data_IF_412723348828
#
_entry.id   IF_412723348828
#
_cell.length_a   1.000
_cell.length_b   1.000
_cell.length_c   1.000
_cell.angle_alpha   90.00
_cell.angle_beta   90.00
_cell.angle_gamma   90.00
#
_symmetry.space_group_name_H-M   'P 1'
#
loop_
_entity.id
_entity.type
_entity.pdbx_description
1 polymer ?
#
# COMPACT_ATOMS: atom_id res chain seq x y z
N UNK A 1 -36.69 6.43 0.90
CA UNK A 1 -35.38 7.57 0.67
C UNK A 1 -34.65 7.06 -0.23
N UNK A 2 -34.12 8.21 -1.26
CA UNK A 2 -32.97 7.98 -2.40
C UNK A 2 -31.48 7.91 -1.94
N UNK A 3 -30.76 6.85 -2.11
CA UNK A 3 -29.75 6.42 -1.54
C UNK A 3 -28.88 7.37 -2.20
N UNK A 4 -27.67 8.62 -1.42
CA UNK A 4 -26.93 9.24 -2.30
C UNK A 4 -25.34 7.89 -3.11
N UNK A 5 -25.39 8.65 -4.39
CA UNK A 5 -24.35 7.67 -4.82
C UNK A 5 -24.36 6.17 -4.74
N UNK A 6 -23.51 5.54 -5.64
CA UNK A 6 -23.28 4.07 -5.79
C UNK A 6 -22.28 3.34 -5.90
N UNK A 7 -21.93 2.00 -4.90
CA UNK A 7 -20.43 2.09 -5.31
C UNK A 7 -20.80 0.14 -5.84
N UNK A 8 -19.88 0.07 -6.71
CA UNK A 8 -20.03 -1.54 -7.60
C UNK A 8 -19.59 -2.39 -6.49
N UNK A 9 -19.58 -3.84 -6.79
CA UNK A 9 -18.92 -4.98 -5.68
C UNK A 9 -17.49 -4.82 -5.89
N UNK A 10 -16.91 -5.18 -4.88
CA UNK A 10 -15.12 -5.46 -4.84
C UNK A 10 -14.73 -6.04 -5.98
N UNK A 11 -13.97 -5.40 -6.21
CA UNK A 11 -12.96 -6.48 -7.35
C UNK A 11 -11.41 -6.04 -7.23
N UNK A 12 -10.84 -7.43 -6.54
CA UNK A 12 -9.42 -7.23 -6.43
C UNK A 12 -8.54 -7.32 -7.51
N UNK A 13 -9.18 -7.61 -8.85
CA UNK A 13 -8.33 -6.84 -10.13
C UNK A 13 -8.51 -5.48 -10.71
N UNK A 14 -9.27 -4.68 -9.99
CA UNK A 14 -9.54 -3.47 -10.29
C UNK A 14 -8.96 -2.16 -9.40
N UNK A 15 -9.48 -2.89 -7.97
CA UNK A 15 -8.87 -1.64 -6.81
C UNK A 15 -8.34 -2.80 -5.83
N UNK A 16 -7.69 -2.01 -4.42
CA UNK A 16 -6.95 -2.24 -3.67
C UNK A 16 -8.38 -2.53 -2.45
N UNK A 17 -8.78 -3.67 -1.44
CA UNK A 17 -9.21 -3.71 -0.37
C UNK A 17 -9.53 -2.35 0.18
N UNK A 18 -8.44 -1.99 1.10
CA UNK A 18 -7.96 -0.97 1.65
C UNK A 18 -8.80 0.64 0.97
N UNK A 19 -9.04 0.79 -0.60
CA UNK A 19 -9.14 1.64 -1.17
C UNK A 19 -10.88 1.47 -1.23
N UNK A 20 -11.37 0.70 -1.50
CA UNK A 20 -12.63 0.04 -1.74
C UNK A 20 -13.33 0.44 -0.45
N UNK A 21 -12.54 0.08 1.55
CA UNK A 21 -13.37 0.03 2.13
C UNK A 21 -13.64 1.80 2.78
N UNK A 22 -12.11 2.61 2.67
CA UNK A 22 -12.73 3.87 2.00
C UNK A 22 -13.41 4.35 1.51
N UNK A 23 -14.02 4.14 0.70
CA UNK A 23 -15.06 4.47 -0.10
C UNK A 23 -16.54 3.90 0.34
N UNK A 24 -16.12 2.73 1.06
CA UNK A 24 -17.41 2.26 1.32
C UNK A 24 -17.65 3.03 2.76
N UNK A 25 -17.22 3.89 3.49
CA UNK A 25 -17.08 4.32 4.76
C UNK A 25 -17.33 5.83 4.37
N UNK A 26 -17.12 6.38 2.95
CA UNK A 26 -17.61 7.67 2.66
C UNK A 26 -19.42 7.78 2.12
N UNK A 27 -19.61 6.15 1.49
CA UNK A 27 -20.86 6.11 1.17
C UNK A 27 -21.82 5.90 2.33
N UNK A 28 -21.11 5.41 3.62
CA UNK A 28 -22.17 5.15 4.43
C UNK A 28 -21.72 7.07 5.46
N UNK A 29 -21.50 7.53 5.34
CA UNK A 29 -21.53 8.97 5.60
C UNK A 29 -22.37 9.82 4.78
N UNK A 30 -22.35 9.60 3.59
CA UNK A 30 -23.20 10.53 2.36
C UNK A 30 -24.76 9.73 2.79
N UNK A 31 -25.13 8.52 3.20
CA UNK A 31 -26.52 7.83 3.33
C UNK A 31 -26.34 8.00 5.00
N UNK A 32 -25.77 8.59 5.87
CA UNK A 32 -26.20 8.88 7.33
C UNK A 32 -26.73 7.35 7.84
N UNK A 33 -25.63 6.26 7.65
CA UNK A 33 -25.63 5.19 7.64
C UNK A 33 -25.13 4.77 9.27
N UNK A 34 -26.09 4.20 10.42
CA UNK A 34 -25.66 4.09 11.24
C UNK A 34 -24.84 3.04 11.69
N UNK A 35 -23.87 2.70 13.00
CA UNK A 35 -23.21 1.32 13.25
C UNK A 35 -23.66 -0.07 13.21
N UNK A 36 -25.18 0.18 13.85
CA UNK A 36 -26.14 -1.37 13.50
C UNK A 36 -26.02 -1.40 12.29
N UNK A 37 -26.07 -0.69 11.04
CA UNK A 37 -26.56 -1.12 9.74
C UNK A 37 -25.15 -0.99 8.60
N UNK A 38 -24.06 -0.78 9.51
CA UNK A 38 -23.24 -1.09 8.75
C UNK A 38 -22.32 -2.20 8.15
N UNK A 39 -22.55 -3.46 8.96
CA UNK A 39 -22.26 -4.70 8.46
C UNK A 39 -23.13 -4.95 7.82
N UNK A 40 -24.64 -5.20 7.72
CA UNK A 40 -25.65 -5.23 6.52
C UNK A 40 -24.93 -4.96 5.19
N UNK A 41 -24.55 -3.62 5.28
CA UNK A 41 -24.98 -2.46 3.96
C UNK A 41 -23.55 -3.52 3.40
N UNK A 42 -22.17 -3.04 4.36
CA UNK A 42 -21.01 -3.55 3.89
C UNK A 42 -21.26 -5.19 2.74
N UNK A 43 -22.44 -6.28 3.97
CA UNK A 43 -21.76 -7.33 2.93
C UNK A 43 -23.14 -7.19 2.04
N UNK A 44 -23.93 -6.37 2.05
CA UNK A 44 -24.64 -6.52 0.31
C UNK A 44 -23.71 -5.55 -0.63
N UNK A 45 -23.01 -5.30 0.27
CA UNK A 45 -22.42 -4.13 -1.44
C UNK A 45 -20.54 -4.74 -1.94
N UNK A 46 -20.23 -5.73 -1.11
CA UNK A 46 -19.19 -7.01 -1.60
C UNK A 46 -19.03 -6.99 -2.67
N UNK A 47 -20.32 -7.68 -2.67
CA UNK A 47 -20.61 -8.80 -4.07
C UNK A 47 -20.77 -10.09 -3.38
N UNK A 48 -21.10 -11.13 -4.71
CA UNK A 48 -21.12 -12.61 -4.40
C UNK A 48 -19.94 -13.34 -4.21
N UNK A 49 -18.79 -12.60 -5.02
CA UNK A 49 -17.34 -13.62 -5.13
C UNK A 49 -17.04 -13.08 -3.44
N UNK A 50 -16.45 -12.08 -3.08
CA UNK A 50 -15.97 -11.52 -1.90
C UNK A 50 -16.98 -11.75 -0.99
N UNK A 51 -18.13 -12.40 -0.24
CA UNK A 51 -19.31 -12.68 0.31
C UNK A 51 -18.69 -13.75 0.37
N UNK A 52 -19.06 -15.07 -0.73
CA UNK A 52 -18.46 -16.20 -0.31
C UNK A 52 -16.98 -16.30 0.19
N UNK A 53 -15.97 -15.92 -0.20
CA UNK A 53 -14.63 -15.93 0.45
C UNK A 53 -14.45 -15.30 1.84
N UNK A 54 -14.91 -14.12 2.19
CA UNK A 54 -15.53 -13.96 3.77
C UNK A 54 -15.92 -15.01 4.91
N UNK A 55 -17.13 -15.72 3.95
CA UNK A 55 -17.96 -16.98 5.18
C UNK A 55 -16.92 -17.97 5.15
N UNK A 56 -15.70 -18.08 3.78
CA UNK A 56 -14.95 -19.50 4.14
C UNK A 56 -13.88 -18.78 5.05
N UNK A 57 -13.73 -17.91 5.11
CA UNK A 57 -12.80 -17.22 6.24
C UNK A 57 -12.90 -17.52 7.70
N UNK A 58 -14.09 -17.35 7.72
CA UNK A 58 -15.38 -17.55 8.69
C UNK A 58 -15.53 -18.33 9.63
N UNK A 59 -15.66 -19.75 8.71
CA UNK A 59 -16.19 -20.70 9.16
C UNK A 59 -15.90 -21.24 10.48
N UNK A 60 -16.07 -21.20 11.01
CA UNK A 60 -17.51 -22.05 11.46
C UNK A 60 -18.84 -20.59 11.63
N UNK A 61 -18.11 -19.31 12.18
CA UNK A 61 -19.24 -18.20 12.24
C UNK A 61 -19.69 -17.71 10.73
N UNK A 62 -20.84 -16.77 11.04
CA UNK A 62 -21.28 -16.31 9.44
C UNK A 62 -20.60 -14.80 9.53
N UNK A 63 -20.25 -14.22 8.60
CA UNK A 63 -20.59 -13.11 8.57
C UNK A 63 -21.15 -12.07 9.30
N UNK A 64 -22.40 -12.25 9.28
CA UNK A 64 -23.53 -11.11 10.16
C UNK A 64 -23.27 -11.35 11.38
N UNK A 65 -22.27 -12.19 12.25
CA UNK A 65 -22.19 -12.05 14.02
C UNK A 65 -21.03 -11.33 13.88
N UNK A 66 -20.12 -11.11 12.74
CA UNK A 66 -18.91 -10.17 13.24
C UNK A 66 -19.22 -8.68 13.10
N UNK A 67 -18.26 -7.95 14.01
CA UNK A 67 -18.11 -7.01 13.64
C UNK A 67 -17.73 -6.33 12.34
N UNK A 68 -18.17 -4.83 11.91
CA UNK A 68 -17.53 -4.01 10.87
C UNK A 68 -15.84 -4.32 10.79
N UNK A 69 -15.22 -4.13 12.16
CA UNK A 69 -13.80 -3.75 11.90
C UNK A 69 -13.25 -5.62 11.97
N UNK A 70 -13.78 -6.51 12.15
CA UNK A 70 -13.46 -7.77 11.66
C UNK A 70 -13.35 -8.36 10.84
N UNK A 71 -14.55 -8.11 10.11
CA UNK A 71 -14.47 -8.29 8.63
C UNK A 71 -13.51 -7.51 7.53
N UNK A 72 -13.32 -6.54 7.94
CA UNK A 72 -12.51 -5.54 6.97
C UNK A 72 -11.34 -5.92 7.65
N UNK A 73 -10.80 -6.15 8.89
CA UNK A 73 -9.27 -6.68 8.97
C UNK A 73 -9.29 -8.47 8.72
N UNK A 74 -10.33 -9.37 8.34
CA UNK A 74 -9.96 -11.03 7.95
C UNK A 74 -9.97 -10.50 6.50
N UNK A 75 -10.70 -9.77 5.76
CA UNK A 75 -10.61 -10.00 4.12
C UNK A 75 -9.04 -8.95 3.64
N UNK A 76 -8.74 -7.87 4.71
CA UNK A 76 -7.63 -7.02 4.21
C UNK A 76 -6.11 -8.29 4.47
N UNK A 77 -6.21 -9.38 5.66
CA UNK A 77 -4.98 -10.35 5.73
C UNK A 77 -4.55 -11.04 4.72
N UNK A 78 -5.80 -11.63 4.28
CA UNK A 78 -6.27 -12.25 3.07
C UNK A 78 -6.13 -11.51 1.82
N UNK A 79 -6.42 -10.28 1.14
CA UNK A 79 -5.91 -9.77 -0.19
C UNK A 79 -4.83 -9.34 -0.18
N UNK A 80 -4.49 -8.82 1.30
CA UNK A 80 -3.33 -7.95 1.05
C UNK A 80 -2.52 -8.56 2.21
N UNK A 81 -1.87 -9.69 1.94
CA UNK A 81 -1.00 -9.96 3.52
C UNK A 81 -0.15 -8.46 3.40
N UNK A 82 0.40 -8.42 4.62
CA UNK A 82 1.62 -7.16 5.27
C UNK A 82 2.98 -7.92 3.89
N UNK A 83 3.34 -7.11 3.74
CA UNK A 83 4.62 -7.89 2.92
C UNK A 83 5.71 -7.83 4.10
N UNK A 84 6.26 -9.36 3.77
CA UNK A 84 7.45 -9.50 4.57
C UNK A 84 8.30 -8.10 4.61
N UNK A 85 8.72 -7.47 5.53
CA UNK A 85 9.87 -6.50 5.28
C UNK A 85 11.30 -6.72 5.38
N UNK A 86 11.79 -7.87 5.41
CA UNK A 86 13.19 -9.06 4.89
C UNK A 86 12.83 -8.88 3.17
N UNK A 87 11.71 -9.27 2.60
CA UNK A 87 11.66 -9.43 1.41
C UNK A 87 11.75 -7.80 0.30
N UNK A 88 10.96 -7.24 1.47
CA UNK A 88 10.73 -5.56 0.53
C UNK A 88 12.57 -4.89 0.41
N UNK A 89 12.82 -5.23 2.28
CA UNK A 89 14.47 -4.72 2.06
C UNK A 89 15.14 -5.58 0.96
N UNK A 90 15.23 -6.78 0.70
CA UNK A 90 15.89 -7.44 0.03
C UNK A 90 15.61 -7.10 -1.78
N UNK A 91 14.26 -6.94 -1.98
CA UNK A 91 13.98 -5.60 -3.40
C UNK A 91 15.06 -4.64 -3.73
N UNK A 92 14.83 -4.08 -2.36
CA UNK A 92 15.51 -2.66 -2.10
C UNK A 92 16.79 -2.06 -2.17
N UNK A 93 17.76 -2.94 -1.67
CA UNK A 93 18.94 -3.37 -1.41
C UNK A 93 19.01 -3.72 -2.70
N UNK A 94 18.71 -4.75 -3.69
CA UNK A 94 19.43 -5.46 -4.66
C UNK A 94 18.70 -4.41 -6.35
N UNK A 95 18.50 -3.36 -6.16
CA UNK A 95 17.45 -2.48 -6.81
C UNK A 95 18.80 -1.54 -7.30
N UNK A 96 19.18 -1.42 -8.79
CA UNK A 96 20.11 -0.98 -9.80
C UNK A 96 19.66 0.10 -10.61
N UNK A 97 20.09 1.08 -10.58
CA UNK A 97 19.95 1.71 -11.78
C UNK A 97 19.75 0.99 -13.20
N UNK A 98 18.98 0.84 -13.79
CA UNK A 98 18.96 0.26 -15.04
C UNK A 98 19.78 1.10 -16.32
N UNK A 99 19.69 0.06 -17.56
CA UNK A 99 20.59 0.86 -18.70
C UNK A 99 19.27 1.95 -18.83
N UNK A 100 20.08 2.84 -19.98
CA UNK A 100 18.50 3.93 -20.08
C UNK A 100 18.03 4.53 -19.16
N UNK A 101 17.75 4.28 -17.80
CA UNK A 101 17.22 4.53 -17.12
C UNK A 101 17.25 5.92 -16.37
N UNK A 102 16.94 6.92 -16.13
CA UNK A 102 17.45 8.63 -15.86
C UNK A 102 17.43 8.20 -14.39
N UNK A 103 18.22 8.91 -13.50
CA UNK A 103 18.20 8.99 -12.08
C UNK A 103 16.96 9.53 -11.55
N UNK A 104 16.09 10.66 -12.32
CA UNK A 104 14.92 10.81 -11.40
C UNK A 104 13.45 9.05 -11.52
N UNK A 105 13.97 8.57 -12.44
CA UNK A 105 13.03 7.38 -12.34
C UNK A 105 13.49 6.49 -11.56
N UNK A 106 15.16 6.04 -11.31
CA UNK A 106 15.38 5.59 -10.59
C UNK A 106 15.36 5.73 -8.97
N UNK A 107 15.38 7.04 -8.63
CA UNK A 107 15.12 7.74 -7.15
C UNK A 107 13.78 7.23 -7.19
N UNK A 108 13.06 7.51 -8.13
CA UNK A 108 11.42 7.57 -7.46
C UNK A 108 11.05 5.90 -7.39
N UNK A 109 11.57 5.50 -8.22
CA UNK A 109 11.50 3.49 -7.91
C UNK A 109 11.91 2.93 -6.48
N UNK A 110 13.08 3.45 -6.28
CA UNK A 110 13.59 3.45 -5.04
C UNK A 110 12.38 4.06 -3.48
N UNK A 111 12.45 4.98 -3.79
CA UNK A 111 10.79 5.46 -2.81
C UNK A 111 9.74 4.70 -3.15
N UNK A 112 9.98 3.86 -3.76
CA UNK A 112 8.65 2.91 -3.97
C UNK A 112 8.39 1.98 -3.40
N UNK A 113 9.67 1.21 -3.12
CA UNK A 113 10.45 0.22 -2.73
C UNK A 113 10.62 0.52 -1.39
N UNK A 114 10.70 1.67 -1.10
CA UNK A 114 10.98 1.62 1.07
C UNK A 114 10.25 1.66 1.43
N UNK A 115 8.97 1.94 0.77
CA UNK A 115 7.77 1.69 1.51
C UNK A 115 7.27 1.16 2.78
N UNK A 116 7.42 0.03 2.36
CA UNK A 116 7.56 -1.05 3.34
C UNK A 116 8.70 -1.99 4.33
N UNK A 117 9.92 -1.05 3.66
CA UNK A 117 11.23 -1.64 4.49
C UNK A 117 10.86 -0.95 5.99
N UNK A 118 10.22 -0.26 6.37
CA UNK A 118 10.29 -0.10 8.05
C UNK A 118 11.50 0.32 8.66
N UNK A 119 12.15 1.36 7.55
CA UNK A 119 13.68 1.82 8.27
C UNK A 119 13.56 3.14 9.02
N UNK A 120 11.96 3.49 9.43
CA UNK A 120 11.82 4.86 10.37
C UNK A 120 12.99 5.74 10.42
N UNK A 121 13.27 6.17 11.32
CA UNK A 121 14.41 7.30 11.47
C UNK A 121 15.62 7.45 10.76
N UNK A 122 15.93 5.90 9.74
CA UNK A 122 17.14 5.70 9.07
C UNK A 122 16.91 6.02 7.36
N UNK A 123 15.31 6.17 7.34
CA UNK A 123 14.82 6.61 5.88
C UNK A 123 16.18 6.65 5.27
N UNK A 124 16.11 8.10 5.35
CA UNK A 124 17.15 9.12 4.91
C UNK A 124 18.04 8.29 4.07
N UNK A 125 19.02 8.27 4.91
CA UNK A 125 20.04 6.95 4.94
C UNK A 125 20.10 5.78 3.99
N UNK A 126 19.40 5.15 4.09
CA UNK A 126 19.26 4.79 3.58
C UNK A 126 19.08 4.05 2.09
N UNK A 127 18.40 5.57 1.71
CA UNK A 127 17.72 5.57 0.54
C UNK A 127 18.97 6.68 -0.21
N UNK A 128 19.56 7.15 0.70
CA UNK A 128 21.06 8.13 -0.15
C UNK A 128 21.95 6.94 -0.10
N UNK A 129 22.37 6.26 0.36
CA UNK A 129 23.19 4.63 0.18
C UNK A 129 22.63 4.19 -0.57
N UNK A 130 21.55 3.25 -0.70
CA UNK A 130 21.29 2.69 -1.97
C UNK A 130 21.27 3.42 -3.10
N UNK A 131 20.92 4.66 -3.27
CA UNK A 131 21.14 5.46 -4.63
C UNK A 131 22.50 5.41 -5.07
N UNK A 132 23.80 6.17 -3.91
CA UNK A 132 24.89 5.92 -4.56
C UNK A 132 25.56 4.48 -4.77
N UNK A 133 25.24 3.44 -4.37
CA UNK A 133 25.72 2.47 -4.59
C UNK A 133 25.02 1.52 -5.85
N UNK A 134 23.75 2.06 -6.47
CA UNK A 134 23.09 1.56 -7.39
C UNK A 134 23.27 2.26 -8.71
N UNK A 135 24.22 3.34 -8.63
CA UNK A 135 24.43 4.30 -9.75
C UNK A 135 24.95 3.87 -10.69
N UNK A 136 24.66 3.58 -11.82
CA UNK A 136 25.63 3.29 -13.24
C UNK A 136 26.68 3.81 -13.89
N UNK A 137 26.88 4.93 -13.72
CA UNK A 137 27.63 6.31 -13.61
C UNK A 137 28.78 5.89 -12.65
N UNK A 138 29.77 5.43 -13.01
CA UNK A 138 31.11 5.25 -12.28
C UNK A 138 31.77 6.72 -11.80
N UNK A 139 31.74 7.65 -12.39
CA UNK A 139 32.05 8.58 -12.86
C UNK A 139 31.47 9.90 -11.14
N UNK A 140 30.04 9.47 -11.49
CA UNK A 140 29.36 10.29 -10.58
C UNK A 140 29.11 9.74 -9.30
N UNK A 141 29.08 8.64 -9.37
CA UNK A 141 29.48 7.28 -8.23
C UNK A 141 30.65 7.94 -7.40
N UNK A 142 31.75 7.91 -7.80
CA UNK A 142 33.18 8.42 -7.17
C UNK A 142 33.26 9.72 -6.47
N UNK A 143 32.96 10.78 -7.70
CA UNK A 143 32.45 11.90 -7.22
C UNK A 143 31.60 12.08 -5.87
N UNK A 144 30.38 11.06 -5.74
CA UNK A 144 29.49 11.48 -4.47
C UNK A 144 30.70 10.74 -3.55
N UNK A 145 30.99 9.35 -3.55
CA UNK A 145 31.30 9.17 -2.81
C UNK A 145 32.38 9.63 -1.95
N UNK A 146 32.95 10.87 -2.62
CA UNK A 146 34.38 11.71 -1.96
C UNK A 146 33.95 12.80 -1.08
N UNK A 147 32.32 13.54 -1.17
CA UNK A 147 32.35 13.70 -0.46
C UNK A 147 31.78 13.33 1.26
N UNK A 148 32.32 14.21 2.04
CA UNK A 148 32.35 14.02 3.89
C UNK A 148 30.85 14.21 4.06
N UNK A 149 30.07 14.82 3.49
CA UNK A 149 28.58 14.94 4.21
C UNK A 149 28.11 15.12 2.91
N UNK A 150 27.25 14.24 1.85
CA UNK A 150 26.67 13.94 1.19
C UNK A 150 24.82 13.88 2.03
N UNK A 151 24.46 15.12 1.56
CA UNK A 151 23.15 15.22 1.58
C UNK A 151 22.68 15.64 0.86
N UNK A 152 21.66 14.59 0.32
CA UNK A 152 20.93 14.72 -0.79
C UNK A 152 19.49 14.77 -0.60
N UNK A 153 18.98 16.00 0.31
CA UNK A 153 17.28 16.77 0.42
C UNK A 153 16.49 16.72 -0.43
N UNK A 154 17.35 17.68 -1.43
CA UNK A 154 16.46 17.95 -2.64
C UNK A 154 16.42 17.01 -4.17
N UNK A 155 16.70 15.69 -3.82
CA UNK A 155 16.05 14.87 -5.07
C UNK A 155 14.82 13.69 -4.32
N UNK A 156 15.05 13.92 -2.64
CA UNK A 156 13.58 13.33 -2.09
C UNK A 156 12.49 13.76 -1.59
N UNK A 157 13.15 15.68 -2.05
CA UNK A 157 11.34 16.52 -1.64
C UNK A 157 10.19 16.54 -3.06
N UNK A 158 9.47 16.16 -2.56
CA UNK A 158 8.27 16.20 -3.73
C UNK A 158 8.08 17.41 -4.14
N UNK A 159 7.92 18.26 -5.47
CA UNK A 159 7.67 19.91 -5.08
C UNK A 159 6.46 20.07 -4.28
#
# INVERSE_FOLDING_TARGET
MTTIGKIESFDETQEKWETYVERVEQFFLANNIDDDHRVPTLLSLIGGKTYALLRDLLTPEKPATKSFQEIVTTLQQHLSPKPLEIAERFRFYKRNQHEGETVLTYVADLKKLVAHCNFGANLNKALRDRLVCGLRNVQIQKCLLSQAKLNIPRLWRSP
#
